data_IF_070447273793
#
_entry.id   IF_070447273793
#
_cell.length_a   1.000
_cell.length_b   1.000
_cell.length_c   1.000
_cell.angle_alpha   90.00
_cell.angle_beta   90.00
_cell.angle_gamma   90.00
#
_symmetry.space_group_name_H-M   'P 1'
#
loop_
_entity.id
_entity.type
_entity.pdbx_description
1 polymer ?
#
# COMPACT_ATOMS: atom_id res chain seq x y z
N UNK A 1 48.21 42.91 -36.80
CA UNK A 1 48.12 43.68 -35.63
C UNK A 1 47.17 43.60 -34.29
N UNK A 2 47.68 42.64 -33.45
CA UNK A 2 46.43 42.26 -32.50
C UNK A 2 45.37 42.12 -32.71
N UNK A 3 44.49 40.48 -32.42
CA UNK A 3 43.26 40.30 -31.82
C UNK A 3 43.09 41.35 -30.55
N UNK A 4 42.01 41.19 -29.89
CA UNK A 4 41.55 40.26 -28.60
C UNK A 4 40.05 39.61 -28.65
N UNK A 5 40.21 38.69 -28.12
CA UNK A 5 39.33 37.81 -27.45
C UNK A 5 37.91 38.46 -26.59
N UNK A 6 37.57 38.14 -27.17
CA UNK A 6 35.75 38.21 -26.19
C UNK A 6 35.81 36.90 -25.86
N UNK A 7 35.81 36.08 -24.86
CA UNK A 7 35.36 34.43 -24.20
C UNK A 7 33.77 34.82 -24.08
N UNK A 8 33.45 34.08 -24.86
CA UNK A 8 31.89 33.26 -25.04
C UNK A 8 31.83 32.34 -23.98
N UNK A 9 31.51 33.16 -22.96
CA UNK A 9 31.11 31.87 -21.57
C UNK A 9 30.01 30.81 -21.52
N UNK A 10 30.49 29.69 -22.48
CA UNK A 10 29.67 28.44 -22.54
C UNK A 10 29.20 28.56 -20.67
N UNK A 11 27.87 28.44 -20.47
CA UNK A 11 27.21 27.98 -19.60
C UNK A 11 26.84 26.45 -19.71
N UNK A 12 27.87 25.59 -19.11
CA UNK A 12 27.69 23.97 -19.74
C UNK A 12 26.11 23.64 -18.84
N UNK A 13 25.22 23.49 -20.04
CA UNK A 13 24.25 22.84 -19.66
C UNK A 13 24.24 21.64 -18.91
N UNK A 14 24.02 22.04 -17.76
CA UNK A 14 23.78 21.11 -16.55
C UNK A 14 23.24 19.69 -17.46
N UNK A 15 23.96 18.67 -17.44
CA UNK A 15 22.61 17.29 -17.62
C UNK A 15 21.78 16.90 -16.69
N UNK A 16 20.82 17.80 -16.68
CA UNK A 16 19.47 17.26 -15.79
C UNK A 16 18.96 16.16 -16.54
N UNK A 17 19.40 14.80 -15.73
CA UNK A 17 19.43 13.72 -15.90
C UNK A 17 17.84 13.22 -15.67
N UNK A 18 17.48 12.07 -15.82
CA UNK A 18 15.33 11.99 -16.19
C UNK A 18 14.75 12.39 -14.74
N UNK A 19 13.99 13.55 -14.39
CA UNK A 19 13.57 13.68 -13.65
C UNK A 19 13.09 12.17 -12.39
N UNK A 20 13.71 12.88 -11.06
CA UNK A 20 13.33 11.68 -10.49
C UNK A 20 11.76 11.21 -10.46
N UNK A 21 11.41 9.42 -10.54
CA UNK A 21 10.23 8.91 -11.24
C UNK A 21 9.50 9.47 -10.02
N UNK A 22 7.82 10.15 -10.30
CA UNK A 22 7.30 10.66 -8.74
C UNK A 22 7.32 9.75 -8.24
N UNK A 23 7.64 10.34 -6.64
CA UNK A 23 7.13 9.01 -5.72
C UNK A 23 5.91 8.41 -5.16
N UNK A 24 6.18 7.21 -5.85
CA UNK A 24 4.68 6.90 -5.57
C UNK A 24 4.29 6.02 -4.61
N UNK A 25 3.04 5.94 -4.41
CA UNK A 25 2.48 5.86 -3.12
C UNK A 25 1.37 4.60 -3.13
N UNK A 26 1.18 3.86 -1.94
CA UNK A 26 -0.25 3.36 -1.89
C UNK A 26 -1.58 4.16 -1.32
N UNK A 27 -2.51 3.83 -2.03
CA UNK A 27 -3.55 4.53 -1.58
C UNK A 27 -4.66 3.56 -0.68
N UNK A 28 -5.32 3.68 0.31
CA UNK A 28 -6.36 2.60 0.73
C UNK A 28 -7.33 3.34 1.12
N UNK A 29 -8.50 2.64 0.25
CA UNK A 29 -9.78 3.10 0.56
C UNK A 29 -11.17 1.87 0.68
N UNK A 30 -12.31 2.17 1.29
CA UNK A 30 -13.46 1.73 1.06
C UNK A 30 -13.85 0.54 -0.13
N UNK A 31 -14.42 -0.03 0.06
CA UNK A 31 -15.05 -0.88 -1.29
C UNK A 31 -15.91 0.38 -2.42
N UNK A 32 -16.45 0.72 -1.32
CA UNK A 32 -17.30 2.10 -1.46
C UNK A 32 -16.74 3.52 -2.68
N UNK A 33 -15.62 3.73 -2.02
CA UNK A 33 -14.55 4.89 -2.70
C UNK A 33 -13.95 3.76 -3.54
N UNK A 34 -13.32 2.93 -3.78
CA UNK A 34 -12.70 2.23 -4.85
C UNK A 34 -12.61 2.52 -6.15
N UNK A 35 -13.89 3.40 -6.68
CA UNK A 35 -13.88 4.04 -7.93
C UNK A 35 -13.09 5.38 -8.11
N UNK A 36 -13.93 6.07 -7.33
CA UNK A 36 -13.08 7.31 -6.87
C UNK A 36 -11.79 7.28 -6.57
N UNK A 37 -11.01 6.96 -6.07
CA UNK A 37 -10.05 6.67 -5.46
C UNK A 37 -9.36 6.22 -6.40
N UNK A 38 -9.22 5.21 -7.25
CA UNK A 38 -8.26 4.88 -8.43
C UNK A 38 -8.70 5.88 -9.59
N UNK A 39 -10.10 6.62 -10.13
CA UNK A 39 -9.63 7.67 -10.73
C UNK A 39 -8.76 8.96 -10.22
N UNK A 40 -9.14 9.42 -9.14
CA UNK A 40 -8.62 10.72 -8.23
C UNK A 40 -6.84 10.84 -8.15
N UNK A 41 -6.04 9.47 -8.44
CA UNK A 41 -4.75 8.82 -8.00
C UNK A 41 -4.55 8.47 -9.29
N UNK A 42 -5.10 8.21 -10.27
CA UNK A 42 -4.76 7.69 -11.70
C UNK A 42 -3.72 5.67 -11.55
N UNK A 43 -4.23 5.02 -10.41
CA UNK A 43 -3.87 4.18 -10.15
C UNK A 43 -4.53 3.50 -11.21
N UNK A 44 -3.25 2.33 -11.40
CA UNK A 44 -3.40 1.38 -12.76
C UNK A 44 -3.45 -0.77 -11.97
N UNK A 45 -2.87 -0.50 -11.42
CA UNK A 45 -2.87 -1.11 -10.15
C UNK A 45 -3.48 -1.55 -9.07
N UNK A 46 -4.40 -2.36 -8.77
CA UNK A 46 -5.77 -2.62 -7.48
C UNK A 46 -5.29 -4.05 -6.82
N UNK A 47 -5.40 -3.91 -5.48
CA UNK A 47 -5.39 -5.23 -4.39
C UNK A 47 -7.16 -4.78 -3.95
N UNK A 48 -7.64 -6.45 -4.04
CA UNK A 48 -8.53 -6.13 -2.91
C UNK A 48 -8.13 -7.23 -1.83
N UNK A 49 -9.18 -7.04 -0.87
CA UNK A 49 -9.17 -8.29 0.21
C UNK A 49 -10.47 -7.95 0.67
N UNK A 50 -11.14 -9.11 0.33
CA UNK A 50 -12.59 -8.79 0.61
C UNK A 50 -12.86 -10.44 0.88
N UNK A 51 -14.40 -10.48 1.30
CA UNK A 51 -15.17 -12.02 1.81
C UNK A 51 -15.42 -12.39 0.03
N UNK A 52 -14.78 -13.60 -0.23
CA UNK A 52 -14.78 -14.41 -1.29
C UNK A 52 -16.48 -14.35 -2.26
N UNK A 53 -17.33 -14.08 -1.63
CA UNK A 53 -18.64 -13.99 -2.59
C UNK A 53 -19.35 -12.58 -2.18
N UNK A 54 -18.33 -11.63 -1.89
CA UNK A 54 -18.85 -10.30 -2.31
C UNK A 54 -18.68 -9.71 -3.52
N UNK A 55 -19.47 -8.94 -3.77
CA UNK A 55 -19.17 -8.58 -5.68
C UNK A 55 -18.55 -7.41 -5.49
N UNK A 56 -17.18 -7.68 -6.36
CA UNK A 56 -16.31 -6.43 -6.32
C UNK A 56 -16.38 -6.00 -8.10
N UNK A 57 -17.23 -4.75 -8.49
CA UNK A 57 -16.88 -4.27 -9.88
C UNK A 57 -15.59 -3.79 -10.07
N UNK A 58 -14.37 -4.50 -10.57
CA UNK A 58 -12.92 -3.51 -11.40
C UNK A 58 -13.70 -2.84 -11.94
N UNK A 59 -12.41 -1.50 -11.22
CA UNK A 59 -12.66 -0.10 -12.08
C UNK A 59 -12.57 -0.58 -13.96
N UNK A 60 -12.70 -0.16 -14.44
CA UNK A 60 -12.64 0.05 -16.12
C UNK A 60 -11.18 0.23 -16.38
N UNK A 61 -10.52 1.06 -15.87
CA UNK A 61 -9.24 1.25 -15.96
C UNK A 61 -8.13 0.03 -15.99
N UNK A 62 -8.47 -0.66 -14.95
CA UNK A 62 -7.81 -1.84 -14.68
C UNK A 62 -7.88 -2.96 -15.51
N UNK A 63 -6.76 -3.50 -15.96
CA UNK A 63 -6.84 -4.56 -16.48
C UNK A 63 -6.51 -6.23 -16.09
N UNK A 64 -7.37 -7.18 -16.20
CA UNK A 64 -7.21 -8.17 -15.04
C UNK A 64 -5.88 -8.57 -14.39
N UNK A 65 -4.98 -8.71 -15.05
CA UNK A 65 -3.36 -8.80 -15.06
C UNK A 65 -3.32 -8.26 -13.54
N UNK A 66 -3.84 -6.89 -13.78
CA UNK A 66 -2.81 -5.64 -12.81
C UNK A 66 -4.21 -5.68 -11.87
N UNK A 67 -5.34 -6.59 -11.24
CA UNK A 67 -6.14 -6.86 -10.52
C UNK A 67 -5.72 -7.96 -9.54
N UNK A 68 -5.44 -7.49 -7.91
CA UNK A 68 -5.14 -9.23 -7.62
C UNK A 68 -6.23 -9.55 -6.57
N UNK A 69 -7.16 -9.94 -6.41
CA UNK A 69 -8.35 -10.31 -5.58
C UNK A 69 -8.10 -11.80 -4.29
N UNK A 70 -8.21 -11.10 -2.84
CA UNK A 70 -7.84 -11.94 -2.11
C UNK A 70 -9.16 -12.13 -1.52
N UNK A 71 -9.68 -13.24 -1.14
CA UNK A 71 -10.60 -13.98 -0.69
C UNK A 71 -10.61 -14.27 0.71
N UNK A 72 -11.01 -13.23 1.70
CA UNK A 72 -11.18 -13.79 3.24
C UNK A 72 -11.73 -13.00 3.83
N UNK A 73 -12.43 -13.29 5.10
CA UNK A 73 -13.08 -13.29 6.26
C UNK A 73 -12.21 -12.08 6.95
N UNK A 74 -12.76 -10.75 7.58
CA UNK A 74 -12.15 -9.93 8.23
C UNK A 74 -12.00 -10.65 9.67
N UNK A 75 -10.92 -11.77 10.10
CA UNK A 75 -11.20 -12.72 11.21
C UNK A 75 -9.62 -12.58 11.29
N UNK A 76 -9.53 -12.56 12.90
CA UNK A 76 -8.05 -13.09 13.45
C UNK A 76 -8.00 -14.38 13.90
N UNK A 77 -9.00 -14.87 14.11
CA UNK A 77 -8.65 -16.69 14.50
C UNK A 77 -9.65 -17.38 13.14
N UNK A 78 -9.03 -18.54 12.93
CA UNK A 78 -10.29 -19.27 12.68
C UNK A 78 -11.42 -19.13 13.53
N UNK A 79 -12.57 -19.59 12.67
CA UNK A 79 -14.19 -19.31 12.90
C UNK A 79 -14.94 -20.41 11.44
N UNK A 80 -15.34 -21.54 12.06
CA UNK A 80 -16.12 -22.22 11.34
C UNK A 80 -16.85 -21.54 10.44
N UNK A 81 -16.43 -22.55 8.54
CA UNK A 81 -17.23 -21.68 7.92
C UNK A 81 -16.87 -20.42 6.96
N UNK A 82 -16.04 -19.51 7.67
CA UNK A 82 -14.82 -18.60 7.30
C UNK A 82 -13.41 -18.69 6.77
N UNK A 83 -13.06 -17.91 5.79
CA UNK A 83 -11.72 -18.48 5.23
C UNK A 83 -11.08 -16.83 6.10
N UNK A 84 -10.19 -17.21 7.49
CA UNK A 84 -9.50 -16.55 7.44
C UNK A 84 -8.28 -16.62 6.77
N UNK A 85 -7.60 -15.11 7.04
CA UNK A 85 -5.88 -14.75 6.43
C UNK A 85 -5.11 -16.23 6.15
N UNK A 86 -4.36 -16.30 5.61
CA UNK A 86 -3.35 -17.45 5.38
C UNK A 86 -2.20 -17.48 4.21
N UNK A 87 -1.06 -17.91 4.94
CA UNK A 87 0.03 -17.69 3.92
C UNK A 87 -0.42 -17.87 2.55
N UNK A 88 -1.12 -18.15 1.76
CA UNK A 88 -1.20 -18.18 0.09
C UNK A 88 -2.36 -17.19 0.14
N UNK A 89 -2.63 -16.10 1.07
CA UNK A 89 -3.01 -15.21 0.31
C UNK A 89 -2.14 -13.96 0.71
N UNK A 90 -0.78 -14.04 1.99
CA UNK A 90 0.44 -13.67 1.95
C UNK A 90 1.17 -13.49 1.03
N UNK A 91 1.36 -14.77 0.21
CA UNK A 91 2.33 -15.01 -0.51
C UNK A 91 2.34 -14.71 -2.38
N UNK A 92 0.63 -14.50 -2.16
CA UNK A 92 0.35 -13.59 -3.36
C UNK A 92 0.17 -11.85 -3.34
N UNK A 93 -0.37 -11.67 -1.89
CA UNK A 93 0.28 -10.10 -1.71
C UNK A 93 1.63 -9.46 -2.05
N UNK A 94 2.61 -10.60 -1.41
CA UNK A 94 3.87 -10.31 -1.47
C UNK A 94 4.11 -10.13 -2.68
N UNK A 95 3.85 -11.46 -3.69
CA UNK A 95 4.17 -11.73 -5.07
C UNK A 95 3.44 -10.32 -5.74
N UNK A 96 2.27 -9.34 -5.89
CA UNK A 96 1.97 -8.87 -6.07
C UNK A 96 2.77 -7.52 -6.43
N UNK A 97 3.16 -7.24 -4.61
CA UNK A 97 4.01 -6.06 -4.42
C UNK A 97 5.22 -5.73 -5.34
N UNK A 98 5.91 -6.95 -5.22
CA UNK A 98 7.33 -7.31 -6.09
C UNK A 98 6.95 -6.84 -7.60
N UNK A 99 6.11 -7.34 -8.21
CA UNK A 99 6.14 -6.91 -9.23
C UNK A 99 5.19 -5.16 -10.22
N UNK A 100 4.58 -5.25 -9.33
CA UNK A 100 4.49 -4.11 -8.93
C UNK A 100 5.08 -2.87 -9.61
N UNK A 101 5.39 -1.79 -11.00
CA UNK A 101 6.25 -1.14 -11.46
C UNK A 101 6.73 -0.30 -11.08
N UNK A 102 5.83 0.20 -10.14
CA UNK A 102 5.58 1.80 -8.87
C UNK A 102 5.91 2.81 -9.83
N UNK A 103 5.03 2.98 -11.49
CA UNK A 103 5.66 4.14 -12.06
C UNK A 103 3.82 4.88 -11.73
N UNK A 104 3.09 4.15 -11.51
CA UNK A 104 1.85 4.94 -10.94
C UNK A 104 1.40 3.88 -9.72
N UNK A 105 0.27 4.65 -8.10
CA UNK A 105 -0.27 4.54 -7.41
C UNK A 105 -0.64 3.17 -7.42
N UNK A 106 -0.55 2.44 -6.32
CA UNK A 106 -1.18 1.19 -5.97
C UNK A 106 -2.54 1.51 -4.92
N UNK A 107 -4.05 1.07 -5.91
CA UNK A 107 -5.00 1.12 -5.13
C UNK A 107 -4.97 -0.11 -4.42
N UNK A 108 -5.47 0.12 -2.77
CA UNK A 108 -6.09 -1.17 -1.60
C UNK A 108 -6.75 -1.05 -1.21
N UNK A 109 -7.81 -1.78 -1.48
CA UNK A 109 -9.32 -1.42 -0.75
C UNK A 109 -9.41 -3.13 -0.08
N UNK A 110 -10.63 -2.69 0.72
CA UNK A 110 -10.94 -4.33 1.06
C UNK A 110 -12.86 -3.56 1.24
N UNK A 111 -13.76 -4.00 1.92
CA UNK A 111 -14.95 -3.71 2.66
C UNK A 111 -14.84 -2.49 2.93
N UNK A 112 -14.51 -1.86 4.53
CA UNK A 112 -14.33 -0.67 4.87
C UNK A 112 -13.30 0.09 5.07
N UNK A 113 -12.14 -0.44 4.19
CA UNK A 113 -10.96 0.35 4.26
C UNK A 113 -10.20 0.87 5.44
N UNK A 114 -10.31 -0.33 6.63
CA UNK A 114 -10.75 0.24 7.77
C UNK A 114 -9.14 -1.60 8.07
N UNK A 115 -9.70 -2.67 7.96
CA UNK A 115 -8.91 -3.93 8.62
C UNK A 115 -7.83 -4.18 7.45
N UNK A 116 -8.37 -5.32 6.64
CA UNK A 116 -7.44 -6.11 5.98
C UNK A 116 -6.67 -5.46 5.08
N UNK A 117 -7.37 -3.91 4.45
CA UNK A 117 -6.71 -3.31 3.08
C UNK A 117 -5.40 -1.96 3.85
N UNK A 118 -5.80 -1.84 5.11
CA UNK A 118 -4.37 -0.65 6.02
C UNK A 118 -3.25 -1.69 6.66
N UNK A 119 -3.90 -3.24 7.03
CA UNK A 119 -3.11 -4.49 6.67
C UNK A 119 -1.68 -4.30 5.86
N UNK A 120 -2.91 -4.57 4.47
CA UNK A 120 -2.50 -5.06 3.33
C UNK A 120 -1.23 -4.18 2.89
N UNK A 121 -1.73 -2.50 3.27
CA UNK A 121 -0.83 -1.67 2.67
C UNK A 121 0.37 -1.69 3.63
N UNK A 122 0.47 -1.39 4.86
CA UNK A 122 1.48 -1.77 5.60
C UNK A 122 2.79 -3.03 5.24
N UNK A 123 1.88 -3.97 4.75
CA UNK A 123 2.84 -5.70 4.64
C UNK A 123 3.81 -4.86 3.54
N UNK A 124 2.83 -4.32 2.63
CA UNK A 124 3.85 -4.28 1.23
C UNK A 124 4.60 -2.99 1.20
N UNK A 125 4.17 -1.98 2.10
CA UNK A 125 5.34 -0.52 2.24
C UNK A 125 6.52 -1.41 2.88
N UNK A 126 6.45 -2.37 3.49
CA UNK A 126 7.83 -2.85 4.66
C UNK A 126 8.44 -4.32 3.61
N UNK A 127 7.34 -4.57 2.87
CA UNK A 127 8.05 -5.58 2.20
C UNK A 127 8.78 -5.25 0.47
N UNK A 128 8.42 -4.18 0.53
CA UNK A 128 9.40 -3.38 -0.94
C UNK A 128 10.67 -2.84 -0.29
N UNK A 129 10.27 -1.99 0.91
CA UNK A 129 11.04 -1.28 2.06
C UNK A 129 11.69 -1.87 3.08
N UNK A 130 13.15 -3.05 2.36
CA UNK A 130 13.60 -3.99 3.76
C UNK A 130 14.43 -2.94 4.71
N UNK A 131 14.55 -1.86 4.73
CA UNK A 131 15.22 -0.74 5.46
C UNK A 131 14.05 0.49 6.64
N UNK A 132 12.88 0.54 5.99
CA UNK A 132 11.77 0.71 6.42
C UNK A 132 11.37 0.30 7.70
N UNK A 133 11.18 1.57 8.84
CA UNK A 133 11.06 0.50 10.52
C UNK A 133 9.59 1.13 10.66
N UNK A 134 9.43 -0.21 11.19
CA UNK A 134 7.41 -0.72 11.12
C UNK A 134 6.62 0.23 12.17
N UNK A 135 7.30 1.00 13.54
CA UNK A 135 6.71 1.58 14.23
C UNK A 135 6.89 2.60 13.65
N UNK A 136 7.81 3.50 12.59
CA UNK A 136 7.68 4.74 12.41
C UNK A 136 6.36 4.43 10.77
N UNK A 137 6.72 3.84 10.59
CA UNK A 137 5.17 3.50 9.52
C UNK A 137 3.75 3.28 10.02
N UNK A 138 4.06 2.22 11.23
CA UNK A 138 2.57 1.77 11.80
C UNK A 138 1.86 3.19 12.49
N UNK A 139 2.76 4.46 13.53
CA UNK A 139 2.58 5.94 13.72
C UNK A 139 1.79 6.48 12.07
N UNK A 140 2.78 6.24 11.47
CA UNK A 140 2.34 7.66 10.51
C UNK A 140 0.90 6.57 9.30
N UNK A 141 0.72 5.56 9.73
CA UNK A 141 -0.47 4.90 9.00
C UNK A 141 -1.72 5.79 9.89
N UNK A 142 -1.40 5.27 10.61
CA UNK A 142 -2.35 5.64 12.50
C UNK A 142 -3.04 7.16 12.30
N UNK A 143 -1.58 8.41 11.90
CA UNK A 143 -1.81 9.56 11.64
C UNK A 143 -3.04 9.89 10.35
N UNK A 144 -2.49 9.16 9.56
CA UNK A 144 -3.51 9.44 7.84
C UNK A 144 -4.60 8.91 8.24
N UNK A 145 -5.04 7.81 8.87
CA UNK A 145 -6.46 7.06 8.99
C UNK A 145 -6.40 7.16 10.56
N UNK A 146 -7.22 7.74 11.17
CA UNK A 146 -7.39 7.98 12.02
C UNK A 146 -8.19 6.49 12.85
N UNK A 147 -9.24 6.04 12.00
CA UNK A 147 -10.01 4.72 11.75
C UNK A 147 -9.10 3.71 11.79
N UNK A 148 -8.11 3.28 11.17
CA UNK A 148 -7.56 2.05 10.64
C UNK A 148 -6.78 1.17 11.94
N UNK A 149 -7.63 0.07 11.60
CA UNK A 149 -7.54 -1.19 13.03
C UNK A 149 -6.70 -1.96 11.90
N UNK A 150 -5.66 -2.51 11.22
CA UNK A 150 -5.23 -3.35 10.28
C UNK A 150 -5.33 -4.72 11.22
N UNK A 151 -5.87 -6.12 10.58
CA UNK A 151 -6.07 -6.92 10.59
C UNK A 151 -4.40 -7.88 11.34
N UNK A 152 -4.29 -8.15 12.58
CA UNK A 152 -3.44 -8.57 13.61
C UNK A 152 -2.79 -9.98 12.71
N UNK A 153 -3.84 -10.78 12.45
CA UNK A 153 -3.35 -11.92 11.78
C UNK A 153 -2.87 -11.82 10.43
N UNK A 154 -3.03 -10.92 9.80
CA UNK A 154 -2.17 -10.59 8.24
C UNK A 154 -1.09 -10.11 8.78
N UNK A 155 -1.11 -9.13 9.78
CA UNK A 155 0.80 -8.77 10.26
C UNK A 155 1.57 -9.55 10.87
N UNK A 156 0.20 -10.40 11.52
CA UNK A 156 1.73 -11.49 12.40
C UNK A 156 1.94 -12.68 11.34
N UNK A 157 1.73 -13.30 10.28
CA UNK A 157 2.36 -14.10 8.82
C UNK A 157 2.98 -13.50 8.36
N UNK A 158 2.64 -11.62 8.42
CA UNK A 158 3.82 -10.76 7.19
C UNK A 158 5.16 -10.75 8.11
N UNK A 159 5.06 -10.35 9.01
CA UNK A 159 6.05 -10.36 10.38
C UNK A 159 6.86 -12.05 10.36
N UNK A 160 6.30 -12.88 10.36
CA UNK A 160 7.15 -14.00 10.74
C UNK A 160 7.93 -14.00 8.75
N UNK A 161 7.33 -14.23 7.92
CA UNK A 161 7.76 -14.65 6.30
C UNK A 161 8.72 -13.31 6.12
N UNK A 162 8.17 -12.17 6.38
CA UNK A 162 9.55 -10.86 6.16
C UNK A 162 10.22 -10.96 7.21
N UNK A 163 10.75 -11.79 8.03
CA UNK A 163 11.70 -11.91 9.11
C UNK A 163 11.84 -10.96 9.99
N UNK A 164 11.07 -10.10 10.48
CA UNK A 164 10.99 -8.86 10.98
C UNK A 164 11.07 -9.02 12.60
N UNK A 165 11.00 -10.21 13.57
CA UNK A 165 11.28 -10.57 14.86
C UNK A 165 9.92 -9.80 15.66
N UNK A 166 8.93 -9.80 14.99
CA UNK A 166 7.86 -9.35 16.14
C UNK A 166 7.63 -8.23 15.85
N UNK A 167 8.37 -7.40 15.30
CA UNK A 167 8.85 -5.77 14.68
C UNK A 167 7.14 -5.02 14.80
N UNK A 168 6.87 -5.97 13.63
CA UNK A 168 5.85 -5.22 12.70
C UNK A 168 4.11 -5.58 13.44
N UNK A 169 4.49 -6.74 14.08
CA UNK A 169 3.24 -7.49 15.42
C UNK A 169 3.20 -6.20 16.25
N UNK A 170 4.55 -5.81 17.03
CA UNK A 170 4.59 -4.72 17.59
C UNK A 170 4.10 -3.53 17.59
N UNK A 171 4.65 -3.28 16.46
CA UNK A 171 4.02 -1.47 16.04
C UNK A 171 2.55 -1.69 15.69
N UNK A 172 2.14 -2.51 15.09
CA UNK A 172 0.61 -2.32 14.84
C UNK A 172 -0.14 -2.43 16.42
N UNK A 173 0.14 -3.32 17.20
CA UNK A 173 -0.35 -3.69 18.73
C UNK A 173 0.00 -1.95 19.55
N UNK A 174 0.38 -1.79 19.10
CA UNK A 174 1.04 -0.03 19.61
C UNK A 174 0.25 0.94 19.40
N UNK A 175 0.06 0.76 18.23
CA UNK A 175 -1.44 1.71 17.39
C UNK A 175 -2.44 1.78 18.12
N UNK A 176 -2.69 0.33 18.47
CA UNK A 176 -4.11 0.18 18.88
C UNK A 176 -5.10 0.04 17.96
N UNK A 177 -6.34 -0.13 18.69
CA UNK A 177 -8.05 -0.12 17.75
C UNK A 177 -7.83 1.75 17.71
N UNK A 178 -8.34 1.97 16.28
CA UNK A 178 -8.78 3.02 15.98
C UNK A 178 -9.86 3.45 16.39
N UNK A 179 -9.84 4.53 15.68
CA UNK A 179 -11.56 5.42 16.17
C UNK A 179 -13.10 4.99 15.84
N UNK A 180 -13.91 4.86 16.22
CA UNK A 180 -14.99 3.63 15.85
C UNK A 180 -15.20 4.56 14.09
N UNK A 181 -15.57 4.40 13.11
CA UNK A 181 -16.10 4.66 11.70
C UNK A 181 -16.56 3.22 11.28
N UNK A 182 -17.88 3.74 10.46
CA UNK A 182 -18.56 2.65 9.79
C UNK A 182 -17.64 2.14 8.52
N UNK A 183 -16.88 3.39 7.84
CA UNK A 183 -15.86 3.29 6.62
C UNK A 183 -14.97 4.23 6.91
N UNK A 184 -13.83 3.80 6.40
CA UNK A 184 -12.62 4.48 6.33
C UNK A 184 -12.41 5.54 5.53
N UNK A 185 -11.94 6.96 5.65
CA UNK A 185 -11.78 7.99 4.68
C UNK A 185 -10.39 7.57 3.90
N UNK A 186 -10.72 7.55 2.44
CA UNK A 186 -9.49 7.25 1.86
C UNK A 186 -8.19 8.15 1.78
N UNK A 187 -7.31 7.25 1.88
CA UNK A 187 -5.63 7.67 2.46
C UNK A 187 -4.38 7.55 1.69
N UNK A 188 -3.51 8.54 1.51
CA UNK A 188 -1.62 7.45 0.89
C UNK A 188 -1.28 7.27 2.05
N UNK A 189 -0.86 6.07 1.88
CA UNK A 189 0.17 5.63 2.47
C UNK A 189 1.50 6.02 1.99
N UNK A 190 2.59 6.21 2.32
CA UNK A 190 3.70 6.66 1.53
C UNK A 190 4.85 5.35 1.86
N UNK A 191 5.44 5.46 0.32
CA UNK A 191 6.50 4.01 0.93
C UNK A 191 8.26 4.69 1.00
N UNK A 192 8.19 6.21 1.84
CA UNK A 192 9.01 6.73 2.26
C UNK A 192 8.32 7.68 3.31
N UNK A 193 8.84 7.73 4.34
CA UNK A 193 9.05 8.23 5.75
C UNK A 193 9.98 9.60 6.02
#
# INVERSE_FOLDING_TARGET
MHSPDLHARRLSRAEIGPPEPPMTYLVVSSLADLPATVAEHGALDVVTLINIDTPVERPVTITAERHLFLGMNDIVAPIDGMTAPAEDHLDQLLAFGHRWDRATPLAVHCWAGISRSTAAAYILALAINPDLDEEALAKELRRRAPSATPNARLVALADAKLARDGRMTRAIAAIGRGADAYSGTPFILPLTL
#
